data_IF_286395046621
#
_entry.id   IF_286395046621
#
_cell.length_a   1.000
_cell.length_b   1.000
_cell.length_c   1.000
_cell.angle_alpha   90.00
_cell.angle_beta   90.00
_cell.angle_gamma   90.00
#
_symmetry.space_group_name_H-M   'P 1'
#
loop_
_entity.id
_entity.type
_entity.pdbx_description
1 polymer ?
#
# COMPACT_ATOMS: atom_id res chain seq x y z
N UNK A 1 3.87 26.05 63.81
CA UNK A 1 3.36 26.84 62.47
C UNK A 1 2.51 27.56 62.33
N UNK A 2 2.71 28.71 62.19
CA UNK A 2 1.74 29.83 62.21
C UNK A 2 0.76 29.50 61.46
N UNK A 3 -0.32 29.55 61.90
CA UNK A 3 -1.56 29.37 61.34
C UNK A 3 -1.91 29.61 59.98
N UNK A 4 -1.47 30.86 59.54
CA UNK A 4 -1.34 31.72 58.21
C UNK A 4 -0.48 30.99 57.28
N UNK A 5 0.62 30.35 57.93
CA UNK A 5 1.65 29.57 56.98
C UNK A 5 1.03 28.27 56.46
N UNK A 6 0.40 27.46 57.48
CA UNK A 6 -0.01 26.35 57.34
C UNK A 6 -1.69 26.19 56.15
N UNK A 7 -1.87 27.28 56.54
CA UNK A 7 -3.47 27.35 55.10
C UNK A 7 -2.84 27.87 54.39
N UNK A 8 -1.72 28.70 53.54
CA UNK A 8 -1.02 29.00 52.72
C UNK A 8 -0.59 27.80 51.93
N UNK A 9 0.31 26.86 52.73
CA UNK A 9 1.11 25.90 52.00
C UNK A 9 -0.83 24.84 51.64
N UNK A 10 -1.44 24.92 52.14
CA UNK A 10 -2.38 23.87 51.95
C UNK A 10 -3.51 24.59 50.15
N UNK A 11 -3.29 25.82 50.77
CA UNK A 11 -3.55 26.35 49.46
C UNK A 11 -2.83 26.11 48.07
N UNK A 12 -1.17 26.07 48.15
CA UNK A 12 -0.80 26.33 46.99
C UNK A 12 -0.86 24.43 46.64
N UNK A 13 -0.43 23.68 47.51
CA UNK A 13 -1.25 22.19 47.36
C UNK A 13 -2.25 21.85 46.55
N UNK A 14 -3.32 22.53 46.63
CA UNK A 14 -4.43 22.13 46.07
C UNK A 14 -4.83 22.78 44.19
N UNK A 15 -3.88 24.27 44.83
CA UNK A 15 -3.61 24.98 43.25
C UNK A 15 -2.58 24.11 42.20
N UNK A 16 -1.68 22.99 42.87
CA UNK A 16 -0.95 22.46 42.21
C UNK A 16 -1.18 20.89 41.78
N UNK A 17 -2.48 20.42 42.20
CA UNK A 17 -3.17 19.39 42.26
C UNK A 17 -3.88 19.50 40.90
N UNK A 18 -4.42 21.11 40.96
CA UNK A 18 -5.24 21.41 39.57
C UNK A 18 -4.79 21.61 38.04
N UNK A 19 -3.63 22.11 38.72
CA UNK A 19 -2.58 22.14 37.83
C UNK A 19 -2.31 21.20 37.51
N UNK A 20 -1.46 20.00 37.44
CA UNK A 20 -1.41 18.93 37.03
C UNK A 20 -2.32 17.71 36.48
N UNK A 21 -3.43 18.38 37.30
CA UNK A 21 -5.10 17.88 36.72
C UNK A 21 -5.35 18.02 35.43
N UNK A 22 -4.66 19.38 34.98
CA UNK A 22 -5.25 20.04 33.83
C UNK A 22 -4.28 19.54 32.90
N UNK A 23 -3.19 19.44 33.12
CA UNK A 23 -1.92 19.14 32.37
C UNK A 23 -2.17 17.75 31.89
N UNK A 24 -2.11 16.96 32.35
CA UNK A 24 -2.75 15.29 31.98
C UNK A 24 -3.72 15.33 31.48
N UNK A 25 -4.72 16.15 31.57
CA UNK A 25 -6.35 16.15 31.17
C UNK A 25 -6.23 17.08 29.77
N UNK A 26 -5.45 17.67 29.38
CA UNK A 26 -4.78 18.06 28.23
C UNK A 26 -4.50 17.47 26.90
N UNK A 27 -3.04 16.99 27.87
CA UNK A 27 -2.57 16.39 27.13
C UNK A 27 -3.00 14.48 26.60
N UNK A 28 -3.99 14.09 27.28
CA UNK A 28 -4.83 12.73 26.65
C UNK A 28 -6.07 13.93 25.09
N UNK A 29 -5.91 14.91 25.86
CA UNK A 29 -7.39 15.23 24.82
C UNK A 29 -6.62 15.35 23.52
N UNK A 30 -5.47 16.34 23.60
CA UNK A 30 -4.53 16.31 22.60
C UNK A 30 -4.33 15.06 21.60
N UNK A 31 -4.05 13.77 22.21
CA UNK A 31 -3.59 13.06 22.01
C UNK A 31 -4.45 11.82 21.14
N UNK A 32 -5.70 12.16 21.83
CA UNK A 32 -7.01 11.95 21.12
C UNK A 32 -7.64 12.26 19.68
N UNK A 33 -7.34 13.68 19.55
CA UNK A 33 -7.04 14.88 18.25
C UNK A 33 -6.47 14.10 17.08
N UNK A 34 -5.26 13.42 17.87
CA UNK A 34 -3.91 13.41 16.75
C UNK A 34 -4.65 11.34 16.16
N UNK A 35 -5.32 11.11 17.32
CA UNK A 35 -5.53 9.54 16.86
C UNK A 35 -7.12 9.73 16.32
N UNK A 36 -7.46 9.89 14.85
CA UNK A 36 -8.25 10.23 14.13
C UNK A 36 -8.79 8.64 14.00
N UNK A 37 -9.75 8.03 14.54
CA UNK A 37 -10.22 6.41 14.31
C UNK A 37 -9.63 5.56 13.38
N UNK A 38 -8.14 5.88 12.93
CA UNK A 38 -8.05 4.76 11.76
C UNK A 38 -8.50 3.26 12.00
N UNK A 39 -9.58 3.02 11.08
CA UNK A 39 -10.25 2.12 11.49
C UNK A 39 -9.14 0.93 11.23
N UNK A 40 -8.88 -0.27 12.17
CA UNK A 40 -8.24 -1.18 11.95
C UNK A 40 -7.92 -2.10 10.36
N UNK A 41 -8.83 -1.96 9.90
CA UNK A 41 -9.28 -2.22 8.36
C UNK A 41 -8.18 -1.35 7.41
N UNK A 42 -8.81 -0.12 7.15
CA UNK A 42 -7.78 1.18 6.94
C UNK A 42 -6.39 0.66 6.87
N UNK A 43 -5.86 0.69 8.22
CA UNK A 43 -4.18 0.31 8.30
C UNK A 43 -3.61 -1.01 7.90
N UNK A 44 -4.59 -2.08 8.03
CA UNK A 44 -4.29 -3.19 7.03
C UNK A 44 -4.22 -2.83 5.52
N UNK A 45 -5.76 -2.64 4.84
CA UNK A 45 -5.27 -2.59 3.45
C UNK A 45 -4.41 -1.60 2.91
N UNK A 46 -4.00 -0.38 4.10
CA UNK A 46 -2.75 0.91 3.37
C UNK A 46 -1.31 0.11 3.44
N UNK A 47 -1.31 -1.61 4.61
CA UNK A 47 -0.28 -2.15 4.54
C UNK A 47 0.29 -3.12 3.56
N UNK A 48 -1.39 -3.76 3.32
CA UNK A 48 -0.74 -4.63 1.71
C UNK A 48 -0.51 -3.76 0.97
N UNK A 49 -0.95 -2.85 0.49
CA UNK A 49 -0.83 -2.06 -0.70
C UNK A 49 0.51 -1.71 -0.58
N UNK A 50 1.01 -0.91 0.49
CA UNK A 50 2.69 -0.48 0.26
C UNK A 50 3.66 -2.22 0.63
N UNK A 51 2.75 -3.41 0.83
CA UNK A 51 4.21 -4.30 0.40
C UNK A 51 4.11 -5.06 -1.11
N UNK A 52 2.78 -4.77 -1.36
CA UNK A 52 2.54 -5.16 -3.05
C UNK A 52 3.63 -4.10 -3.64
N UNK A 53 3.92 -2.91 -3.47
CA UNK A 53 4.63 -1.90 -3.90
C UNK A 53 5.94 -1.76 -4.29
N UNK A 54 6.37 -2.27 -3.01
CA UNK A 54 7.66 -2.97 -2.65
C UNK A 54 8.43 -3.48 -3.81
N UNK A 55 7.53 -4.74 -4.10
CA UNK A 55 7.40 -6.21 -4.98
C UNK A 55 7.17 -5.43 -5.59
N UNK A 56 6.49 -4.30 -6.35
CA UNK A 56 6.42 -4.14 -7.65
C UNK A 56 7.93 -3.45 -8.30
N UNK A 57 8.02 -2.32 -7.24
CA UNK A 57 9.12 -1.33 -7.61
C UNK A 57 11.12 -2.49 -7.85
N UNK A 58 10.51 -3.68 -6.73
CA UNK A 58 11.82 -4.50 -6.83
C UNK A 58 11.66 -4.89 -8.32
N UNK A 59 11.00 -5.41 -9.61
CA UNK A 59 10.75 -5.76 -10.58
C UNK A 59 11.66 -4.63 -11.41
N UNK A 60 12.94 -5.03 -11.80
CA UNK A 60 13.53 -4.60 -13.25
C UNK A 60 13.46 -5.49 -14.08
N UNK A 61 13.08 -4.85 -15.44
CA UNK A 61 12.14 -5.63 -16.44
C UNK A 61 13.75 -5.16 -17.64
N UNK A 62 14.71 -6.02 -17.82
CA UNK A 62 15.63 -5.80 -19.14
C UNK A 62 14.91 -6.13 -20.13
N UNK A 63 15.01 -4.91 -21.21
CA UNK A 63 14.78 -4.59 -22.54
C UNK A 63 15.69 -4.76 -23.63
N UNK A 64 16.49 -4.97 -23.23
CA UNK A 64 18.16 -4.77 -23.98
C UNK A 64 18.03 -6.32 -24.92
N UNK A 65 17.14 -7.39 -24.57
CA UNK A 65 17.60 -8.68 -25.01
C UNK A 65 16.50 -8.10 -26.80
N UNK A 66 15.42 -7.07 -26.35
CA UNK A 66 14.57 -6.39 -28.02
C UNK A 66 14.94 -5.90 -28.48
N UNK A 67 15.77 -4.27 -27.48
CA UNK A 67 16.81 -4.23 -29.06
C UNK A 67 17.91 -4.50 -29.49
N UNK A 68 18.51 -5.40 -28.82
CA UNK A 68 19.41 -6.41 -29.61
C UNK A 68 19.44 -5.84 -31.57
N UNK A 69 20.03 -5.70 -32.09
CA UNK A 69 19.62 -5.69 -33.47
C UNK A 69 19.84 -7.14 -34.10
N UNK A 70 20.81 -7.94 -33.12
CA UNK A 70 20.84 -9.56 -33.87
C UNK A 70 19.12 -10.41 -33.71
N UNK A 71 18.86 -10.22 -32.51
CA UNK A 71 17.30 -10.11 -31.98
C UNK A 71 16.12 -9.53 -33.13
N UNK A 72 16.26 -8.33 -33.52
CA UNK A 72 15.07 -8.24 -34.36
C UNK A 72 15.74 -8.35 -36.16
N UNK A 73 16.65 -9.17 -36.54
CA UNK A 73 16.95 -9.62 -37.49
C UNK A 73 16.39 -11.04 -37.93
N UNK A 74 15.87 -11.54 -36.66
CA UNK A 74 15.22 -12.84 -36.65
C UNK A 74 13.85 -12.30 -37.84
N UNK A 75 14.40 -14.22 -38.75
CA UNK A 75 13.31 -14.06 -39.52
C UNK A 75 12.58 -15.24 -39.06
N UNK A 76 11.27 -15.07 -39.49
CA UNK A 76 10.37 -16.55 -39.77
C UNK A 76 10.87 -17.75 -40.84
N UNK A 77 11.84 -18.83 -40.95
CA UNK A 77 11.51 -19.47 -41.69
C UNK A 77 10.56 -20.70 -42.17
N UNK A 78 9.61 -20.40 -41.18
CA UNK A 78 8.14 -21.24 -41.43
C UNK A 78 7.33 -21.11 -43.25
N UNK A 79 7.36 -22.34 -43.46
CA UNK A 79 6.38 -22.30 -44.63
C UNK A 79 5.27 -21.51 -44.66
N UNK A 80 4.90 -20.86 -45.99
CA UNK A 80 3.36 -20.42 -45.85
C UNK A 80 2.32 -21.60 -46.08
N UNK A 81 1.30 -21.72 -44.86
CA UNK A 81 0.64 -22.93 -45.30
C UNK A 81 -0.65 -22.53 -46.20
N UNK A 82 -0.95 -23.15 -47.64
CA UNK A 82 -1.35 -22.83 -48.70
C UNK A 82 -2.48 -23.18 -48.34
N UNK A 83 -4.10 -22.45 -48.57
CA UNK A 83 -5.30 -23.29 -48.42
C UNK A 83 -5.51 -24.16 -49.11
N UNK A 84 -6.09 -25.10 -48.89
CA UNK A 84 -5.66 -26.37 -50.21
C UNK A 84 -7.41 -26.07 -50.09
N UNK A 85 -8.26 -26.19 -50.88
CA UNK A 85 -9.65 -26.21 -51.87
C UNK A 85 -10.51 -27.23 -50.53
N UNK A 86 -11.45 -26.73 -50.65
CA UNK A 86 -12.52 -27.98 -49.73
C UNK A 86 -12.20 -29.22 -50.97
N UNK A 87 -12.69 -30.55 -50.60
CA UNK A 87 -12.49 -31.26 -51.39
C UNK A 87 -14.30 -31.25 -51.87
N UNK A 88 -14.22 -32.74 -52.51
CA UNK A 88 -15.01 -32.93 -53.43
C UNK A 88 -15.98 -33.58 -51.62
N UNK A 89 -17.41 -32.92 -51.66
CA UNK A 89 -18.71 -32.93 -50.86
C UNK A 89 -18.29 -34.72 -50.50
N UNK A 90 -18.50 -35.71 -51.54
CA UNK A 90 -18.08 -37.15 -51.32
C UNK A 90 -16.91 -37.83 -52.34
N UNK A 91 -15.87 -37.80 -51.17
CA UNK A 91 -14.61 -38.18 -52.52
C UNK A 91 -15.27 -39.78 -53.06
N UNK A 92 -16.31 -40.12 -53.18
CA UNK A 92 -16.27 -41.44 -53.66
C UNK A 92 -17.26 -41.52 -55.23
N UNK A 93 -18.16 -40.49 -55.30
CA UNK A 93 -18.89 -40.84 -56.46
C UNK A 93 -18.61 -40.24 -57.67
N UNK A 94 -18.36 -41.55 -58.28
CA UNK A 94 -18.52 -41.30 -59.69
C UNK A 94 -19.46 -40.62 -60.78
N UNK A 95 -19.00 -39.79 -61.61
CA UNK A 95 -19.52 -38.98 -62.59
C UNK A 95 -20.59 -39.62 -63.26
#
# INVERSE_FOLDING_TARGET
MSAKIQNLIVLLGIILIAFLGYYLYTQNANSQLMNGTIDNQVALETSLFLERLIILQGISLDDSLFSNSRFQSLVDFSEPIIPQPIGRDNPFSSN
#
